data_IF_811605814583
#
_entry.id   IF_811605814583
#
_cell.length_a   1.000
_cell.length_b   1.000
_cell.length_c   1.000
_cell.angle_alpha   90.00
_cell.angle_beta   90.00
_cell.angle_gamma   90.00
#
_symmetry.space_group_name_H-M   'P 1'
#
loop_
_entity.id
_entity.type
_entity.pdbx_description
1 polymer ?
#
# COMPACT_ATOMS: atom_id res chain seq x y z
N UNK A 1 -30.35 10.16 28.73
CA UNK A 1 -29.65 11.81 29.03
C UNK A 1 -29.74 12.46 27.71
N UNK A 2 -29.22 14.33 27.46
CA UNK A 2 -29.51 14.82 26.61
C UNK A 2 -28.61 15.54 26.38
N UNK A 3 -27.32 15.35 25.60
CA UNK A 3 -26.47 16.64 24.68
C UNK A 3 -27.66 17.59 24.39
N UNK A 4 -27.89 19.13 24.32
CA UNK A 4 -28.54 19.99 24.10
C UNK A 4 -27.86 20.35 22.55
N UNK A 5 -28.19 19.97 21.30
CA UNK A 5 -27.20 21.09 20.39
C UNK A 5 -27.73 22.94 20.62
N UNK A 6 -26.97 23.65 21.37
CA UNK A 6 -27.26 25.11 21.81
C UNK A 6 -27.42 25.59 20.46
N UNK A 7 -26.00 26.13 19.64
CA UNK A 7 -26.39 26.79 18.48
C UNK A 7 -25.64 26.55 17.25
N UNK A 8 -25.70 27.01 16.49
CA UNK A 8 -25.32 26.73 14.86
C UNK A 8 -24.83 28.07 14.07
N UNK A 9 -23.68 28.72 14.71
CA UNK A 9 -23.85 29.89 14.26
C UNK A 9 -22.53 30.50 14.86
N UNK A 10 -22.40 31.73 14.57
CA UNK A 10 -21.45 32.76 15.10
C UNK A 10 -21.57 33.55 16.57
N UNK A 11 -20.43 33.45 17.25
CA UNK A 11 -21.27 33.64 18.83
C UNK A 11 -21.91 35.38 19.12
N UNK A 12 -22.67 35.33 19.52
CA UNK A 12 -22.78 36.87 19.29
C UNK A 12 -22.46 37.49 21.42
N UNK A 13 -21.49 38.75 20.88
CA UNK A 13 -20.67 38.76 22.10
C UNK A 13 -21.30 39.58 23.60
N UNK A 14 -22.81 39.41 23.58
CA UNK A 14 -23.54 39.18 25.09
C UNK A 14 -23.62 38.13 25.78
N UNK A 15 -23.68 37.06 24.75
CA UNK A 15 -24.04 35.29 25.50
C UNK A 15 -22.24 35.16 26.07
N UNK A 16 -21.37 35.64 25.57
CA UNK A 16 -19.86 35.68 26.04
C UNK A 16 -19.66 35.74 27.25
N UNK A 17 -20.10 36.88 28.28
CA UNK A 17 -19.75 37.09 29.39
C UNK A 17 -20.85 36.55 30.45
N UNK A 18 -21.71 35.06 30.18
CA UNK A 18 -21.87 34.35 31.07
C UNK A 18 -21.81 32.57 30.80
N UNK A 19 -20.51 32.55 30.43
CA UNK A 19 -20.15 31.18 30.21
C UNK A 19 -19.26 30.96 31.11
N UNK A 20 -19.29 29.83 32.08
CA UNK A 20 -18.76 29.03 32.92
C UNK A 20 -17.48 28.42 32.17
N UNK A 21 -17.39 27.46 31.52
CA UNK A 21 -16.60 26.89 31.15
C UNK A 21 -16.73 25.69 29.58
N UNK A 22 -15.83 26.41 28.64
CA UNK A 22 -15.56 25.84 27.37
C UNK A 22 -14.52 24.80 27.66
N UNK A 23 -14.75 23.76 26.65
CA UNK A 23 -14.41 22.93 25.74
C UNK A 23 -14.08 22.98 24.60
N UNK A 24 -12.65 22.98 23.96
CA UNK A 24 -12.63 22.91 22.62
C UNK A 24 -11.02 22.07 22.05
N UNK A 25 -11.16 21.74 20.84
CA UNK A 25 -9.62 21.43 20.81
C UNK A 25 -8.73 22.64 20.46
N UNK A 26 -7.34 22.13 20.42
CA UNK A 26 -6.34 23.20 20.23
C UNK A 26 -6.59 23.22 18.31
N UNK A 27 -5.58 23.95 17.79
CA UNK A 27 -5.11 23.16 16.13
C UNK A 27 -4.15 22.32 15.68
N UNK A 28 -5.03 21.36 14.83
CA UNK A 28 -4.56 20.31 14.13
C UNK A 28 -3.74 20.84 13.12
N UNK A 29 -2.38 19.79 13.57
CA UNK A 29 -1.30 19.73 12.56
C UNK A 29 -1.44 19.22 11.57
N UNK A 30 -1.00 19.11 10.06
CA UNK A 30 -1.75 18.57 8.96
C UNK A 30 -1.49 17.19 9.00
N UNK A 31 -0.93 16.32 9.97
CA UNK A 31 -0.94 14.87 9.85
C UNK A 31 -1.77 14.45 11.49
N UNK A 32 -1.85 15.07 12.56
CA UNK A 32 -3.36 14.98 13.43
C UNK A 32 -4.23 14.29 13.19
N UNK A 33 -4.39 13.49 13.93
CA UNK A 33 -5.56 12.71 13.89
C UNK A 33 -6.36 12.49 15.04
N UNK A 34 -5.89 12.40 16.08
CA UNK A 34 -6.65 12.52 17.50
C UNK A 34 -5.80 13.68 18.25
N UNK A 35 -6.33 14.52 19.26
CA UNK A 35 -6.19 15.81 20.37
C UNK A 35 -6.88 15.74 21.39
N UNK A 36 -6.09 16.02 22.37
CA UNK A 36 -7.28 15.82 23.18
C UNK A 36 -8.20 17.36 23.25
N UNK A 37 -9.26 17.08 24.13
CA UNK A 37 -9.71 18.61 24.53
C UNK A 37 -9.21 19.36 25.91
N UNK A 38 -9.18 20.71 25.47
CA UNK A 38 -8.94 21.83 26.00
C UNK A 38 -9.71 22.68 26.97
N UNK A 39 -9.75 22.61 28.19
CA UNK A 39 -10.66 24.07 28.77
C UNK A 39 -10.29 25.61 28.08
N UNK A 40 -10.89 26.30 27.20
CA UNK A 40 -10.33 28.17 27.48
C UNK A 40 -11.15 28.60 28.87
N UNK A 41 -9.92 29.17 29.26
CA UNK A 41 -10.06 29.73 30.82
C UNK A 41 -10.93 31.19 31.00
N UNK A 42 -10.19 31.68 29.14
CA UNK A 42 -10.14 33.35 28.79
C UNK A 42 -10.60 33.25 27.30
N UNK A 43 -11.36 33.91 27.07
CA UNK A 43 -11.69 34.68 25.73
C UNK A 43 -10.98 35.77 25.75
N UNK A 44 -9.82 36.31 25.28
CA UNK A 44 -8.97 37.99 25.11
C UNK A 44 -9.31 38.59 26.63
N UNK A 45 -8.85 38.17 27.88
CA UNK A 45 -9.04 38.50 28.98
C UNK A 45 -10.06 38.63 29.92
N UNK A 46 -11.10 38.23 28.93
CA UNK A 46 -12.73 37.93 29.72
C UNK A 46 -12.98 36.44 30.32
N UNK A 47 -13.40 36.19 31.39
CA UNK A 47 -13.36 34.67 32.05
C UNK A 47 -13.27 34.83 33.87
N UNK A 48 -13.89 34.48 34.12
CA UNK A 48 -13.82 34.51 35.56
C UNK A 48 -13.85 33.31 36.23
N UNK A 49 -13.48 32.05 35.47
CA UNK A 49 -12.88 30.55 36.19
C UNK A 49 -11.52 30.48 35.91
N UNK A 50 -10.02 30.08 37.16
CA UNK A 50 -9.23 29.93 36.53
C UNK A 50 -8.88 28.92 37.79
N UNK A 51 -9.37 28.13 37.86
CA UNK A 51 -9.12 26.59 38.89
C UNK A 51 -10.03 25.53 37.98
N UNK A 52 -9.79 24.53 36.83
CA UNK A 52 -10.07 23.54 37.23
C UNK A 52 -9.72 22.16 37.23
N UNK A 53 -10.46 21.25 37.54
CA UNK A 53 -9.59 20.09 37.49
C UNK A 53 -9.80 18.98 36.78
N UNK A 54 -8.61 18.88 35.73
CA UNK A 54 -8.29 18.04 34.65
C UNK A 54 -9.16 17.15 34.05
N UNK A 55 -9.98 16.23 35.34
CA UNK A 55 -10.41 15.26 34.85
C UNK A 55 -12.08 15.26 35.22
N UNK A 56 -12.79 16.70 35.40
CA UNK A 56 -14.13 16.75 35.66
C UNK A 56 -14.42 17.76 34.76
N UNK A 57 -15.40 16.97 33.67
CA UNK A 57 -16.45 18.25 32.99
C UNK A 57 -17.64 18.28 33.92
N UNK A 58 -17.88 19.70 34.01
CA UNK A 58 -19.03 20.11 34.79
C UNK A 58 -20.55 19.96 34.35
N UNK A 59 -21.83 19.81 34.94
CA UNK A 59 -22.93 19.87 34.38
C UNK A 59 -22.97 21.56 33.98
N UNK A 60 -23.37 21.70 32.72
CA UNK A 60 -23.74 23.25 32.34
C UNK A 60 -22.13 23.10 31.05
N UNK A 61 -21.08 22.87 31.43
CA UNK A 61 -19.79 22.86 30.74
C UNK A 61 -20.19 22.80 29.02
N UNK A 62 -19.68 23.38 28.17
CA UNK A 62 -19.89 24.13 26.96
C UNK A 62 -18.90 23.48 25.62
N UNK A 63 -18.96 22.47 24.53
CA UNK A 63 -18.09 21.46 24.06
C UNK A 63 -18.43 22.26 22.87
N UNK A 64 -17.22 23.04 22.18
CA UNK A 64 -17.51 23.56 20.93
C UNK A 64 -16.57 22.35 19.98
N UNK A 65 -17.24 21.96 19.01
CA UNK A 65 -16.93 21.21 18.19
C UNK A 65 -17.16 22.14 16.70
N UNK A 66 -15.20 22.03 16.42
CA UNK A 66 -14.74 22.88 14.77
C UNK A 66 -15.60 22.06 13.77
N UNK A 67 -15.88 22.34 12.77
CA UNK A 67 -15.54 21.74 11.46
C UNK A 67 -15.06 20.52 10.91
N UNK A 68 -15.38 19.79 10.24
CA UNK A 68 -14.43 18.24 9.98
C UNK A 68 -13.72 17.44 11.17
N UNK A 69 -14.46 17.91 12.74
CA UNK A 69 -13.86 17.36 13.64
C UNK A 69 -15.00 16.67 14.40
N UNK A 70 -14.69 15.21 14.95
CA UNK A 70 -15.99 14.74 15.81
C UNK A 70 -15.27 14.72 17.19
N UNK A 71 -16.18 14.91 18.45
CA UNK A 71 -15.76 15.13 19.70
C UNK A 71 -16.30 13.69 20.14
N UNK A 72 -15.72 13.07 21.12
CA UNK A 72 -15.69 11.57 22.30
C UNK A 72 -15.76 12.34 23.24
N UNK A 73 -16.86 12.01 24.36
CA UNK A 73 -17.09 12.17 25.69
C UNK A 73 -16.63 10.85 26.15
N UNK A 74 -15.62 10.76 26.83
CA UNK A 74 -15.22 9.38 27.47
C UNK A 74 -15.47 9.69 29.08
N UNK A 75 -16.27 7.92 29.39
CA UNK A 75 -16.17 8.20 31.14
C UNK A 75 -15.93 7.13 31.99
N UNK A 76 -14.70 6.28 32.91
CA UNK A 76 -14.66 5.84 33.43
C UNK A 76 -13.71 5.05 32.64
N UNK A 77 -13.09 5.33 31.03
CA UNK A 77 -12.70 4.82 30.35
C UNK A 77 -13.55 4.24 29.43
N UNK A 78 -14.93 4.25 29.57
CA UNK A 78 -15.54 4.07 28.17
C UNK A 78 -16.29 5.29 27.52
N UNK A 79 -16.75 4.76 26.31
CA UNK A 79 -17.17 6.17 25.47
C UNK A 79 -18.60 6.34 25.68
N UNK A 80 -18.98 7.77 26.67
CA UNK A 80 -20.35 8.11 26.94
C UNK A 80 -20.75 8.99 26.02
N UNK A 81 -20.16 9.61 24.84
CA UNK A 81 -20.81 10.05 23.80
C UNK A 81 -20.02 10.80 22.55
N UNK A 82 -20.44 10.23 21.78
CA UNK A 82 -20.09 11.05 20.57
C UNK A 82 -20.89 11.94 20.01
N UNK A 83 -20.14 13.19 18.83
CA UNK A 83 -20.72 14.61 18.58
C UNK A 83 -20.02 14.28 17.34
N UNK A 84 -20.85 13.88 15.88
CA UNK A 84 -19.85 14.05 14.54
C UNK A 84 -20.55 15.65 14.43
N UNK A 85 -21.50 16.11 14.65
CA UNK A 85 -22.27 17.42 13.55
C UNK A 85 -20.90 18.77 14.40
N UNK A 86 -20.29 19.99 13.64
CA UNK A 86 -20.00 20.49 14.50
C UNK A 86 -21.51 22.01 14.91
N UNK A 87 -20.64 22.05 15.83
CA UNK A 87 -21.45 23.30 16.83
C UNK A 87 -21.00 23.75 17.93
N UNK A 88 -21.57 24.23 18.70
CA UNK A 88 -21.96 24.05 20.45
C UNK A 88 -23.19 23.47 20.86
N UNK A 89 -22.73 22.49 21.70
CA UNK A 89 -23.17 21.63 22.82
C UNK A 89 -23.03 21.98 24.41
N UNK A 90 -24.43 21.46 24.87
CA UNK A 90 -24.19 22.40 26.55
C UNK A 90 -24.20 20.92 27.12
N UNK A 91 -23.08 19.71 27.89
CA UNK A 91 -23.10 18.48 28.20
C UNK A 91 -24.02 18.50 29.80
N UNK A 92 -24.97 17.93 29.87
CA UNK A 92 -25.87 17.97 31.04
C UNK A 92 -25.48 16.45 31.42
N UNK A 93 -24.95 16.63 32.83
CA UNK A 93 -25.23 15.60 33.38
C UNK A 93 -26.82 15.06 34.09
N UNK A 94 -27.73 14.19 33.91
CA UNK A 94 -28.98 13.61 34.50
C UNK A 94 -29.56 13.32 33.09
N UNK A 95 -30.29 12.13 33.36
CA UNK A 95 -31.67 11.38 32.84
C UNK A 95 -32.60 12.62 32.45
N UNK A 96 -33.63 12.57 32.11
CA UNK A 96 -34.80 13.38 31.65
C UNK A 96 -35.75 12.97 33.08
N UNK A 97 -35.56 13.71 33.91
CA UNK A 97 -36.78 13.63 34.95
C UNK A 97 -36.99 15.32 34.66
N UNK A 98 -38.26 15.25 34.62
CA UNK A 98 -38.88 16.78 34.34
C UNK A 98 -38.68 17.73 35.27
N UNK A 99 -38.17 18.71 34.80
CA UNK A 99 -37.80 20.34 36.03
C UNK A 99 -39.53 20.74 35.44
N UNK A 100 -40.31 20.02 35.26
CA UNK A 100 -41.58 20.31 35.73
C UNK A 100 -42.50 19.46 36.69
N UNK A 101 -41.79 18.77 37.16
CA UNK A 101 -42.89 18.04 38.57
C UNK A 101 -41.45 18.83 39.84
N UNK A 102 -42.45 19.69 40.68
CA UNK A 102 -41.76 20.87 41.06
C UNK A 102 -41.80 20.25 42.68
N UNK A 103 -40.32 19.75 43.16
CA UNK A 103 -40.33 20.19 44.43
C UNK A 103 -38.81 19.95 44.71
N UNK A 104 -37.62 20.44 45.93
CA UNK A 104 -37.08 20.27 46.23
C UNK A 104 -35.83 20.45 45.96
N UNK A 105 -35.18 21.74 45.51
CA UNK A 105 -33.56 21.90 44.65
C UNK A 105 -32.73 21.76 46.00
N UNK A 106 -32.85 21.14 47.24
CA UNK A 106 -32.15 21.00 48.31
C UNK A 106 -31.61 19.67 48.44
N UNK A 107 -31.27 18.50 47.40
CA UNK A 107 -31.12 17.28 47.86
C UNK A 107 -29.74 17.08 46.62
N UNK A 108 -29.95 17.38 45.87
CA UNK A 108 -28.61 16.90 44.57
C UNK A 108 -27.36 17.42 44.98
N UNK A 109 -27.07 18.54 45.84
CA UNK A 109 -25.87 19.18 45.78
C UNK A 109 -25.47 18.38 46.78
N UNK A 110 -26.09 18.02 48.09
CA UNK A 110 -25.26 17.40 49.22
C UNK A 110 -24.63 16.20 48.78
N UNK A 111 -25.03 15.38 47.96
CA UNK A 111 -24.18 14.03 47.65
C UNK A 111 -23.13 14.32 46.97
N UNK A 112 -22.63 15.16 45.97
CA UNK A 112 -21.61 14.79 45.34
C UNK A 112 -20.47 15.84 46.43
N UNK A 113 -20.65 16.44 47.51
CA UNK A 113 -19.76 16.77 48.42
C UNK A 113 -19.50 15.41 49.28
N UNK A 114 -20.70 14.95 49.39
CA UNK A 114 -20.18 13.93 50.86
C UNK A 114 -19.42 12.65 49.64
N UNK A 115 -19.37 12.55 48.40
CA UNK A 115 -18.36 11.82 47.40
C UNK A 115 -17.23 11.76 47.71
N UNK A 116 -17.26 13.70 47.42
CA UNK A 116 -15.55 13.95 47.08
C UNK A 116 -14.58 13.96 48.38
N UNK A 117 -15.46 14.03 49.83
CA UNK A 117 -14.67 13.97 51.14
C UNK A 117 -14.61 11.90 50.94
N UNK A 118 -15.07 11.75 50.67
CA UNK A 118 -15.02 9.53 50.78
C UNK A 118 -13.74 9.37 50.26
N UNK A 119 -13.19 9.90 49.01
CA UNK A 119 -12.16 9.72 48.39
C UNK A 119 -10.99 10.55 48.47
N UNK A 120 -10.67 11.23 49.50
CA UNK A 120 -9.45 11.68 49.79
C UNK A 120 -9.47 13.47 49.25
N UNK A 121 -10.45 13.61 48.66
CA UNK A 121 -10.29 15.16 47.14
C UNK A 121 -10.34 14.93 46.10
N UNK A 122 -10.19 13.72 45.80
CA UNK A 122 -9.75 13.26 44.31
C UNK A 122 -11.50 12.98 43.55
N UNK A 123 -11.41 13.63 43.00
CA UNK A 123 -12.71 13.79 41.72
C UNK A 123 -12.76 11.98 41.37
N UNK A 124 -13.90 11.36 41.48
CA UNK A 124 -13.90 9.67 41.52
C UNK A 124 -15.16 9.68 40.18
N UNK A 125 -15.17 10.62 39.22
CA UNK A 125 -15.44 10.53 38.16
C UNK A 125 -13.91 11.38 37.03
N UNK A 126 -13.50 10.50 36.64
CA UNK A 126 -12.74 10.68 35.48
C UNK A 126 -13.32 11.11 33.86
N UNK A 127 -13.58 12.23 33.58
CA UNK A 127 -14.39 12.64 32.91
C UNK A 127 -13.24 13.52 31.75
N UNK A 128 -13.22 12.92 30.20
CA UNK A 128 -12.35 13.62 29.10
C UNK A 128 -13.10 13.68 28.30
N UNK A 129 -12.08 15.07 27.19
CA UNK A 129 -12.74 14.64 25.72
C UNK A 129 -11.85 14.78 24.89
N UNK A 130 -11.82 13.84 23.74
CA UNK A 130 -11.03 14.25 22.45
C UNK A 130 -11.44 14.34 21.63
N UNK A 131 -10.81 14.53 20.35
CA UNK A 131 -11.24 15.56 19.40
C UNK A 131 -10.32 14.58 18.36
N UNK A 132 -11.31 13.85 17.31
CA UNK A 132 -11.27 12.96 15.80
C UNK A 132 -11.23 14.46 15.19
N UNK A 133 -9.99 13.58 13.82
CA UNK A 133 -9.83 14.57 13.19
C UNK A 133 -10.56 13.64 11.68
N UNK A 134 -11.75 14.93 11.04
CA UNK A 134 -12.66 14.16 9.62
C UNK A 134 -12.14 14.54 8.45
N UNK A 135 -11.21 15.81 8.67
CA UNK A 135 -10.56 15.94 7.57
C UNK A 135 -9.62 14.79 6.81
N UNK A 136 -9.31 15.15 5.00
CA UNK A 136 -8.35 14.56 4.66
C UNK A 136 -7.07 15.08 5.15
N UNK A 137 -5.93 13.96 6.12
CA UNK A 137 -4.64 13.49 6.21
C UNK A 137 -4.07 13.68 5.04
N UNK A 138 -3.25 14.24 4.37
CA UNK A 138 -2.22 14.61 3.48
C UNK A 138 -1.03 14.75 3.08
N UNK A 139 -0.26 14.43 2.65
CA UNK A 139 1.12 14.58 1.88
C UNK A 139 2.22 13.61 3.34
N UNK A 140 1.13 12.43 3.21
CA UNK A 140 1.76 11.10 4.12
C UNK A 140 2.42 10.34 3.11
N UNK A 141 4.02 10.73 3.19
CA UNK A 141 5.01 10.47 2.42
C UNK A 141 5.36 8.62 2.20
N UNK A 142 5.21 7.96 1.34
CA UNK A 142 5.75 6.36 1.17
C UNK A 142 6.54 5.88 0.24
N UNK A 143 7.33 5.30 0.44
CA UNK A 143 8.08 4.61 -0.69
C UNK A 143 8.79 3.59 -0.70
N UNK A 144 8.91 2.39 -1.81
CA UNK A 144 9.24 1.34 -1.68
C UNK A 144 10.91 1.14 -0.96
N UNK A 145 10.98 0.25 0.03
CA UNK A 145 12.42 0.35 0.92
C UNK A 145 13.28 -0.87 0.53
N UNK A 146 12.48 -1.89 -0.03
CA UNK A 146 13.41 -2.71 -1.16
C UNK A 146 12.80 -2.56 -2.44
N UNK A 147 13.39 -2.80 -3.50
CA UNK A 147 12.53 -2.98 -5.10
C UNK A 147 11.46 -3.95 -5.12
N UNK A 148 10.39 -3.26 -6.16
CA UNK A 148 9.73 -4.20 -6.37
C UNK A 148 9.94 -4.82 -7.43
N UNK A 149 9.88 -6.37 -7.85
CA UNK A 149 9.72 -7.00 -8.96
C UNK A 149 8.83 -6.97 -10.26
N UNK A 150 8.75 -5.93 -10.86
CA UNK A 150 7.49 -6.29 -11.84
C UNK A 150 8.15 -6.68 -13.32
N UNK A 151 7.30 -7.53 -13.95
CA UNK A 151 7.33 -8.27 -15.29
C UNK A 151 7.12 -7.41 -15.98
N UNK A 152 7.55 -6.76 -17.00
CA UNK A 152 7.17 -5.71 -18.38
C UNK A 152 7.04 -6.53 -19.46
N UNK A 153 5.71 -7.04 -20.28
CA UNK A 153 5.51 -7.23 -21.29
C UNK A 153 6.19 -7.11 -22.41
N UNK A 154 6.60 -5.77 -22.24
CA UNK A 154 7.33 -5.16 -23.76
C UNK A 154 9.02 -5.77 -24.04
N UNK A 155 9.53 -5.94 -22.76
CA UNK A 155 11.01 -6.44 -23.11
C UNK A 155 11.30 -8.28 -22.33
N UNK A 156 10.11 -8.76 -21.85
CA UNK A 156 9.65 -10.18 -21.77
C UNK A 156 10.46 -10.84 -20.24
N UNK A 157 10.48 -9.18 -19.65
CA UNK A 157 11.24 -9.73 -18.64
C UNK A 157 11.35 -8.84 -17.08
N UNK A 158 11.35 -9.87 -16.20
CA UNK A 158 11.54 -9.53 -14.81
C UNK A 158 12.07 -8.10 -14.79
N UNK A 159 11.72 -6.92 -14.01
CA UNK A 159 12.53 -5.55 -13.55
C UNK A 159 12.23 -4.74 -12.59
N UNK A 160 12.98 -4.66 -11.87
CA UNK A 160 13.00 -4.46 -10.62
C UNK A 160 12.97 -2.70 -10.39
N UNK A 161 11.43 -2.00 -9.46
CA UNK A 161 11.15 -1.10 -9.62
C UNK A 161 11.72 -0.73 -8.63
N UNK A 162 11.54 1.41 -8.29
CA UNK A 162 11.42 1.67 -6.59
C UNK A 162 10.37 2.60 -7.32
N UNK A 163 9.39 3.02 -5.95
CA UNK A 163 7.95 3.79 -6.38
C UNK A 163 8.57 4.65 -5.07
N UNK A 164 7.73 6.27 -5.13
CA UNK A 164 7.92 6.80 -4.19
C UNK A 164 6.72 7.71 -4.87
N UNK A 165 6.43 8.05 -3.31
CA UNK A 165 4.68 9.18 -3.32
C UNK A 165 4.52 9.95 -2.13
N UNK A 166 2.92 10.12 -2.27
CA UNK A 166 2.33 10.44 -1.19
C UNK A 166 0.74 9.93 -0.93
N UNK A 167 0.57 9.24 0.15
CA UNK A 167 -0.99 9.10 0.26
C UNK A 167 -1.42 9.95 1.09
N UNK A 168 -3.29 10.12 0.81
CA UNK A 168 -4.39 10.76 1.85
C UNK A 168 -4.62 9.80 2.47
N UNK A 169 -4.96 10.22 3.76
CA UNK A 169 -6.23 9.02 4.34
C UNK A 169 -6.82 10.28 5.30
N UNK A 170 -8.73 9.63 5.37
CA UNK A 170 -9.38 10.10 6.19
C UNK A 170 -10.20 8.97 7.01
N UNK A 171 -10.64 9.75 7.57
CA UNK A 171 -11.45 8.54 8.98
C UNK A 171 -12.85 8.81 8.63
N UNK A 172 -12.92 8.19 8.33
CA UNK A 172 -14.58 7.73 7.85
C UNK A 172 -15.56 7.51 9.11
N UNK A 173 -15.13 6.74 9.58
CA UNK A 173 -15.27 5.95 10.75
C UNK A 173 -14.98 6.30 12.05
N UNK A 174 -14.87 7.47 13.03
CA UNK A 174 -14.12 7.68 13.87
C UNK A 174 -15.07 6.81 14.95
N UNK A 175 -16.28 6.09 15.16
CA UNK A 175 -16.10 5.08 16.46
C UNK A 175 -15.28 3.82 16.13
N UNK A 176 -15.03 3.65 15.07
CA UNK A 176 -14.19 1.42 14.88
C UNK A 176 -12.49 3.36 14.84
N UNK A 177 -12.40 4.13 14.42
CA UNK A 177 -10.99 4.66 14.73
C UNK A 177 -10.64 4.91 16.66
N UNK A 178 -11.43 5.12 16.81
CA UNK A 178 -11.40 5.24 18.58
C UNK A 178 -11.33 3.56 19.10
N UNK A 179 -11.78 2.89 18.85
CA UNK A 179 -11.80 1.37 19.41
C UNK A 179 -11.04 0.05 18.43
N UNK A 180 -10.48 0.73 17.80
CA UNK A 180 -9.55 -0.46 16.89
C UNK A 180 -8.47 0.04 16.55
N UNK A 181 -8.44 1.50 16.28
CA UNK A 181 -6.90 2.25 16.25
C UNK A 181 -5.95 2.81 17.48
N UNK A 182 -6.79 3.38 18.04
CA UNK A 182 -6.08 4.26 19.10
C UNK A 182 -6.31 3.03 20.38
N UNK A 183 -4.97 3.15 20.74
CA UNK A 183 -4.63 2.91 21.89
C UNK A 183 -4.65 2.95 23.07
N UNK A 184 -5.15 2.05 24.09
CA UNK A 184 -5.83 2.87 25.13
C UNK A 184 -5.05 3.78 25.85
N UNK A 185 -5.65 4.72 26.43
CA UNK A 185 -5.74 5.52 27.19
C UNK A 185 -4.32 6.40 26.60
N UNK A 186 -4.32 6.79 25.27
CA UNK A 186 -3.83 7.41 24.25
C UNK A 186 -4.78 8.89 24.10
N UNK A 187 -4.57 9.83 23.93
CA UNK A 187 -5.21 11.19 24.09
C UNK A 187 -4.80 12.24 22.58
N UNK A 188 -3.60 11.50 22.60
CA UNK A 188 -3.17 11.98 21.19
C UNK A 188 -2.23 10.82 20.15
N UNK A 189 -2.48 11.44 18.71
CA UNK A 189 -2.42 10.41 17.79
C UNK A 189 -1.94 11.64 16.14
N UNK A 190 -0.60 11.27 16.11
CA UNK A 190 -0.18 12.17 14.45
C UNK A 190 0.06 10.69 13.69
N UNK A 191 0.05 10.72 12.58
CA UNK A 191 0.63 10.14 11.46
C UNK A 191 1.98 10.41 11.57
N UNK A 192 2.64 11.50 11.87
CA UNK A 192 4.31 11.58 11.76
C UNK A 192 4.68 10.53 12.85
N UNK A 193 4.24 9.89 13.66
CA UNK A 193 5.06 8.98 14.44
C UNK A 193 5.04 7.67 13.56
N UNK A 194 6.54 6.98 13.81
CA UNK A 194 6.75 6.21 12.70
C UNK A 194 5.92 4.93 13.15
N UNK A 195 5.72 4.78 14.65
CA UNK A 195 4.82 3.55 15.36
C UNK A 195 3.46 3.56 14.43
N UNK A 196 3.09 5.03 14.58
CA UNK A 196 1.40 4.91 14.35
C UNK A 196 1.45 4.65 12.80
N UNK A 197 2.36 4.82 12.42
CA UNK A 197 2.34 4.87 10.69
C UNK A 197 3.00 3.94 9.80
N UNK A 198 3.37 2.89 10.66
CA UNK A 198 4.41 1.47 10.56
C UNK A 198 3.50 0.68 9.75
N UNK A 199 2.42 -0.23 10.01
CA UNK A 199 1.80 -1.14 10.09
C UNK A 199 0.67 -0.30 8.91
N UNK A 200 0.28 0.30 8.68
CA UNK A 200 -0.13 1.28 7.33
C UNK A 200 1.14 1.30 6.56
N UNK A 201 1.81 1.60 6.51
CA UNK A 201 2.83 1.71 5.45
C UNK A 201 3.38 0.05 5.17
N UNK A 202 2.98 -1.10 5.99
CA UNK A 202 3.64 -2.13 5.02
C UNK A 202 2.35 -2.86 4.86
N UNK A 203 1.40 -3.00 5.59
CA UNK A 203 -0.32 -3.01 4.62
C UNK A 203 -0.24 -2.10 3.15
N UNK A 204 -0.15 -1.19 3.22
CA UNK A 204 -0.24 -0.07 2.09
C UNK A 204 1.15 -1.02 0.76
N UNK A 205 1.78 -0.78 1.23
CA UNK A 205 3.30 -1.74 0.11
C UNK A 205 2.48 -2.82 -0.19
N UNK A 206 2.17 -3.69 0.72
CA UNK A 206 1.70 -4.78 0.18
C UNK A 206 0.80 -4.81 -0.79
N UNK A 207 -0.79 -4.39 -0.61
CA UNK A 207 -1.47 -3.58 -1.74
C UNK A 207 -0.97 -3.35 -2.68
N UNK A 208 0.06 -2.05 -2.46
CA UNK A 208 0.39 -1.28 -4.12
C UNK A 208 1.52 -2.82 -4.99
N UNK A 209 2.18 -3.22 -4.11
CA UNK A 209 2.68 -4.32 -4.72
C UNK A 209 1.83 -5.09 -5.63
N UNK A 210 0.71 -5.77 -4.96
CA UNK A 210 -0.55 -6.27 -5.61
C UNK A 210 -1.01 -5.51 -6.72
N UNK A 211 -1.58 -4.41 -6.72
CA UNK A 211 -1.59 -3.27 -7.73
C UNK A 211 -0.91 -3.26 -9.18
N UNK A 212 0.29 -3.07 -8.65
CA UNK A 212 1.29 -2.99 -9.96
C UNK A 212 1.07 -4.48 -10.38
N UNK A 213 1.56 -5.48 -9.79
CA UNK A 213 1.50 -6.66 -10.53
C UNK A 213 -0.09 -6.80 -11.30
N UNK A 214 -1.10 -6.49 -11.16
CA UNK A 214 -1.71 -6.48 -11.90
C UNK A 214 -2.36 -5.55 -13.17
N UNK A 215 -1.19 -4.26 -13.44
CA UNK A 215 -1.13 -3.94 -14.49
C UNK A 215 -0.48 -4.25 -15.64
N UNK A 216 0.88 -5.51 -15.25
CA UNK A 216 1.74 -5.89 -15.69
C UNK A 216 1.98 -6.11 -17.01
N UNK A 217 0.48 -6.94 -16.97
CA UNK A 217 0.35 -7.90 -18.19
C UNK A 217 -0.50 -6.44 -19.42
N UNK A 218 -0.70 -5.16 -19.17
CA UNK A 218 -1.08 -4.77 -19.86
C UNK A 218 -0.66 -3.26 -20.54
N UNK A 219 0.05 -2.68 -18.96
CA UNK A 219 0.70 -1.81 -18.77
C UNK A 219 2.70 -1.45 -18.80
N UNK A 220 3.50 -0.66 -19.53
CA UNK A 220 4.93 -0.74 -19.43
C UNK A 220 4.79 0.17 -18.47
N UNK A 221 6.08 -0.44 -17.34
CA UNK A 221 6.52 0.38 -16.26
C UNK A 221 6.62 2.12 -16.80
N UNK A 222 7.19 2.39 -18.06
CA UNK A 222 6.76 3.85 -18.19
C UNK A 222 5.39 4.42 -18.38
N UNK A 223 4.76 3.74 -18.07
CA UNK A 223 2.85 4.30 -18.13
C UNK A 223 2.20 4.42 -16.93
N UNK A 224 2.97 3.26 -15.86
CA UNK A 224 2.44 3.20 -14.64
C UNK A 224 2.07 4.55 -14.41
N UNK A 225 3.05 5.97 -13.74
CA UNK A 225 3.23 7.01 -13.39
C UNK A 225 1.46 7.65 -14.30
N UNK A 226 1.05 7.35 -14.98
CA UNK A 226 -0.11 7.72 -15.46
C UNK A 226 -1.24 7.20 -15.22
N UNK A 227 -1.37 5.73 -14.79
CA UNK A 227 -1.72 4.74 -14.33
C UNK A 227 -2.58 4.93 -12.44
N UNK A 228 -1.81 6.10 -11.93
CA UNK A 228 -2.66 6.41 -10.23
C UNK A 228 -3.80 6.01 -9.89
N UNK A 229 -4.27 6.69 -10.80
CA UNK A 229 -6.18 6.46 -10.66
C UNK A 229 -6.58 4.71 -10.22
N UNK A 230 -5.97 3.97 -11.81
CA UNK A 230 -5.99 2.64 -11.67
C UNK A 230 -5.35 1.76 -10.22
N UNK A 231 -4.10 2.21 -10.20
CA UNK A 231 -3.39 1.71 -8.87
C UNK A 231 -4.25 1.61 -7.73
N UNK A 232 -4.59 3.09 -7.43
CA UNK A 232 -5.61 3.61 -6.44
C UNK A 232 -6.95 2.57 -6.21
N UNK A 233 -7.68 2.54 -7.02
CA UNK A 233 -8.69 1.94 -6.90
C UNK A 233 -8.25 0.30 -6.85
N UNK A 234 -7.28 -0.32 -7.80
CA UNK A 234 -6.89 -1.92 -7.24
C UNK A 234 -6.65 -1.78 -5.66
N UNK A 235 -6.07 -1.40 -4.90
CA UNK A 235 -5.60 -0.91 -3.93
C UNK A 235 -6.51 -0.84 -2.70
N UNK A 236 -7.83 -0.09 -3.09
CA UNK A 236 -9.23 -0.11 -2.92
C UNK A 236 -9.93 -1.39 -2.53
N UNK A 237 -9.91 -1.97 -3.97
CA UNK A 237 -10.14 -3.14 -3.99
C UNK A 237 -9.46 -4.15 -3.28
N UNK A 238 -8.59 -4.29 -2.97
CA UNK A 238 -7.85 -5.38 -1.85
C UNK A 238 -8.18 -5.72 -0.54
N UNK A 239 -9.40 -6.84 -0.81
CA UNK A 239 -9.85 -7.58 -0.32
C UNK A 239 -9.03 -8.17 1.43
N UNK A 240 -7.67 -8.11 0.92
CA UNK A 240 -6.77 -8.26 2.12
C UNK A 240 -6.28 -7.30 2.96
N UNK A 241 -5.71 -6.41 2.54
CA UNK A 241 -4.66 -5.33 2.93
C UNK A 241 -5.35 -3.81 3.42
N UNK A 242 -5.22 -3.11 2.19
CA UNK A 242 -5.02 -1.39 2.81
C UNK A 242 -6.67 -1.13 1.86
N UNK A 243 -7.38 -1.96 1.04
CA UNK A 243 -9.17 -1.79 1.28
C UNK A 243 -9.69 -2.44 2.37
N UNK A 244 -9.08 -3.39 3.06
CA UNK A 244 -9.77 -3.34 4.66
C UNK A 244 -9.65 -2.36 5.70
N UNK A 245 -9.35 -0.99 5.21
CA UNK A 245 -8.83 0.15 6.72
C UNK A 245 -10.30 0.49 7.00
N UNK A 246 -11.31 0.71 6.54
CA UNK A 246 -12.63 0.99 6.51
C UNK A 246 -13.34 0.40 7.65
N UNK A 247 -13.38 -0.90 7.20
CA UNK A 247 -14.22 -1.71 8.59
C UNK A 247 -13.30 -1.97 9.71
N UNK A 248 -11.85 -2.16 9.51
CA UNK A 248 -11.23 -2.17 10.51
C UNK A 248 -10.65 -1.13 11.64
N UNK A 249 -10.48 0.04 10.64
CA UNK A 249 -9.63 0.85 11.23
C UNK A 249 -10.57 2.28 11.54
N UNK A 250 -11.42 2.17 10.40
CA UNK A 250 -12.48 3.62 10.39
C UNK A 250 -11.85 4.48 9.44
N UNK A 251 -10.38 3.84 8.68
CA UNK A 251 -9.54 4.54 7.81
C UNK A 251 -9.96 4.59 6.71
N UNK A 252 -10.46 5.92 5.35
CA UNK A 252 -10.55 5.56 4.12
C UNK A 252 -9.09 5.90 2.94
N UNK A 253 -8.93 4.95 2.27
CA UNK A 253 -7.48 5.75 1.53
C UNK A 253 -8.28 7.10 0.59
N UNK A 254 -7.93 8.17 0.83
CA UNK A 254 -8.71 8.99 0.19
C UNK A 254 -8.26 9.25 -1.11
N UNK A 255 -7.01 9.16 -1.37
CA UNK A 255 -6.20 9.44 -2.49
C UNK A 255 -4.33 9.02 -2.73
N UNK A 256 -4.02 8.91 -3.67
CA UNK A 256 -2.05 8.06 -4.00
C UNK A 256 -2.06 9.08 -5.07
N UNK A 257 -1.05 9.90 -4.61
CA UNK A 257 0.27 10.65 -5.19
C UNK A 257 1.32 10.23 -5.86
N UNK A 258 1.41 9.52 -6.75
CA UNK A 258 2.86 8.94 -7.11
C UNK A 258 3.49 9.77 -7.76
N UNK A 259 4.63 10.22 -7.14
CA UNK A 259 5.65 11.41 -7.14
C UNK A 259 6.85 10.40 -8.91
N UNK A 260 7.24 9.43 -8.25
CA UNK A 260 8.09 8.58 -9.37
C UNK A 260 7.86 6.99 -8.71
N UNK A 261 7.83 6.61 -10.70
CA UNK A 261 8.09 4.82 -10.29
C UNK A 261 9.62 4.78 -11.36
N UNK A 262 10.60 3.93 -10.82
CA UNK A 262 12.06 4.07 -11.44
C UNK A 262 12.70 2.75 -11.66
N UNK A 263 13.19 2.62 -12.46
CA UNK A 263 14.29 1.23 -12.32
C UNK A 263 14.93 1.75 -11.61
N UNK A 264 15.38 0.19 -11.35
CA UNK A 264 16.76 0.45 -10.57
C UNK A 264 18.18 0.70 -11.02
N UNK A 265 19.26 0.78 -10.50
CA UNK A 265 20.74 0.73 -11.56
C UNK A 265 20.67 -0.10 -11.96
N UNK A 266 20.30 -1.42 -11.41
CA UNK A 266 20.48 -2.71 -12.44
C UNK A 266 19.53 -3.19 -13.64
N UNK A 267 18.24 -2.76 -13.23
CA UNK A 267 17.61 -3.14 -14.48
C UNK A 267 17.69 -1.93 -15.24
N UNK A 268 17.72 -0.67 -14.79
CA UNK A 268 17.69 0.43 -16.10
C UNK A 268 19.19 0.06 -17.01
N UNK A 269 20.06 -0.52 -16.50
CA UNK A 269 21.33 -1.44 -17.07
C UNK A 269 20.89 -2.70 -18.32
N UNK A 270 20.15 -3.50 -17.60
CA UNK A 270 19.11 -4.10 -18.92
C UNK A 270 18.82 -3.61 -19.30
N UNK A 271 17.71 -2.90 -19.50
CA UNK A 271 16.96 -1.80 -20.45
C UNK A 271 17.76 -1.17 -21.51
N UNK A 272 18.80 -0.34 -21.06
CA UNK A 272 19.70 -0.08 -21.80
C UNK A 272 20.40 -1.04 -22.85
N UNK A 273 21.00 -2.08 -22.52
CA UNK A 273 21.45 -3.57 -22.73
C UNK A 273 20.59 -3.91 -23.94
N UNK A 274 19.09 -4.78 -23.83
CA UNK A 274 18.07 -4.63 -24.39
C UNK A 274 17.72 -3.08 -25.47
N UNK A 275 17.67 -2.61 -25.40
CA UNK A 275 17.31 -1.49 -26.50
C UNK A 275 18.47 -1.46 -27.42
N UNK A 276 19.55 -1.32 -26.86
CA UNK A 276 21.02 -1.13 -27.74
C UNK A 276 21.39 -2.56 -28.61
N UNK A 277 21.03 -3.69 -28.30
CA UNK A 277 21.25 -4.85 -28.33
C UNK A 277 19.98 -5.62 -29.42
N UNK A 278 18.89 -4.56 -29.09
CA UNK A 278 17.92 -4.23 -30.39
C UNK A 278 18.03 -3.68 -31.54
N UNK A 279 18.56 -2.50 -31.22
CA UNK A 279 18.90 -1.18 -32.27
C UNK A 279 19.67 -2.31 -33.07
N UNK A 280 21.53 -2.81 -32.43
CA UNK A 280 22.13 -3.45 -33.29
C UNK A 280 21.40 -4.42 -34.33
N UNK A 281 20.81 -5.48 -33.78
CA UNK A 281 19.84 -6.41 -34.12
C UNK A 281 18.69 -5.84 -35.79
N UNK A 282 18.23 -4.61 -34.92
CA UNK A 282 17.49 -4.43 -36.34
C UNK A 282 18.05 -3.25 -37.19
N UNK A 283 19.15 -2.85 -37.23
CA UNK A 283 20.42 -2.51 -38.25
C UNK A 283 20.64 -3.68 -38.85
N UNK A 284 21.59 -4.57 -38.30
CA UNK A 284 22.14 -6.05 -39.04
C UNK A 284 20.62 -6.47 -39.88
N UNK A 285 19.71 -6.48 -39.02
CA UNK A 285 18.59 -6.95 -40.02
C UNK A 285 18.13 -6.40 -41.26
N UNK A 286 17.88 -5.40 -41.22
CA UNK A 286 17.89 -3.90 -42.67
C UNK A 286 18.91 -4.37 -43.51
N UNK A 287 19.77 -4.20 -42.64
CA UNK A 287 21.53 -4.92 -43.68
C UNK A 287 21.44 -6.01 -44.21
N UNK A 288 20.79 -7.08 -43.31
CA UNK A 288 21.30 -8.37 -44.14
C UNK A 288 20.22 -8.81 -44.94
N UNK A 289 18.77 -8.27 -44.74
CA UNK A 289 17.41 -8.64 -45.44
C UNK A 289 18.08 -7.40 -46.67
N UNK A 290 18.91 -6.15 -46.99
CA UNK A 290 18.30 -5.34 -48.00
C UNK A 290 20.10 -6.01 -48.62
N UNK A 291 21.09 -6.16 -47.83
CA UNK A 291 22.28 -7.00 -48.56
C UNK A 291 21.84 -8.51 -49.51
N UNK A 292 21.45 -9.11 -48.48
CA UNK A 292 20.80 -10.71 -49.46
C UNK A 292 19.50 -10.71 -50.51
N UNK A 293 19.10 -9.63 -50.57
CA UNK A 293 18.00 -8.87 -52.07
C UNK A 293 18.96 -8.89 -52.89
N UNK A 294 19.72 -7.37 -52.52
CA UNK A 294 20.82 -7.16 -53.20
C UNK A 294 21.72 -7.88 -53.95
N UNK A 295 22.55 -8.97 -52.81
CA UNK A 295 22.94 -9.91 -53.91
C UNK A 295 22.68 -10.83 -54.71
N UNK A 296 21.69 -10.87 -54.41
CA UNK A 296 20.29 -12.20 -55.22
C UNK A 296 19.85 -11.82 -56.47
N UNK A 297 19.88 -10.14 -56.45
CA UNK A 297 19.72 -9.33 -57.37
C UNK A 297 20.95 -9.30 -58.50
N UNK A 298 21.86 -9.16 -57.77
CA UNK A 298 23.52 -9.05 -58.32
C UNK A 298 23.73 -10.64 -58.90
N UNK A 299 23.51 -11.78 -58.52
CA UNK A 299 23.22 -12.92 -59.16
C UNK A 299 23.00 -13.60 -59.93
N UNK A 300 21.43 -13.03 -60.15
CA UNK A 300 20.48 -13.20 -61.29
C UNK A 300 21.16 -11.81 -62.04
N UNK A 301 21.77 -11.04 -61.67
CA UNK A 301 22.08 -9.98 -63.09
C UNK A 301 23.37 -10.58 -63.51
N UNK A 302 24.49 -11.18 -63.10
CA UNK A 302 25.59 -11.64 -62.89
C UNK A 302 25.36 -12.98 -64.07
N UNK A 303 23.87 -13.68 -63.46
CA UNK A 303 24.24 -15.14 -64.39
C UNK A 303 23.56 -14.89 -65.35
N UNK A 304 22.77 -13.55 -65.57
CA UNK A 304 22.32 -13.73 -66.93
C UNK A 304 23.05 -12.88 -67.77
N UNK A 305 24.22 -12.07 -67.39
CA UNK A 305 25.10 -10.94 -68.35
C UNK A 305 26.34 -11.93 -68.56
N UNK A 306 26.39 -12.72 -67.98
CA UNK A 306 27.94 -14.14 -67.77
C UNK A 306 27.54 -15.00 -68.86
N UNK A 307 26.50 -15.42 -69.02
CA UNK A 307 25.66 -16.71 -69.47
C UNK A 307 24.82 -16.39 -71.20
N UNK A 308 24.75 -14.98 -70.89
CA UNK A 308 23.57 -14.09 -71.55
C UNK A 308 22.08 -15.39 -71.26
N UNK A 309 20.67 -14.82 -71.55
CA UNK A 309 19.83 -15.57 -72.03
C UNK A 309 19.93 -16.39 -73.15
N UNK A 310 21.13 -17.54 -72.98
CA UNK A 310 20.89 -18.20 -73.98
C UNK A 310 19.93 -18.80 -74.56
N UNK A 311 20.09 -19.75 -75.93
CA UNK A 311 18.60 -19.71 -76.42
C UNK A 311 17.53 -20.45 -75.51
N UNK A 312 17.95 -22.02 -74.81
CA UNK A 312 17.30 -22.45 -73.55
C UNK A 312 16.84 -21.23 -72.88
N UNK A 313 17.12 -20.38 -72.16
CA UNK A 313 16.81 -19.00 -71.07
C UNK A 313 16.01 -18.06 -72.03
N UNK A 314 15.87 -17.90 -72.79
CA UNK A 314 15.25 -17.01 -73.54
C UNK A 314 14.16 -17.81 -74.01
N UNK A 315 14.16 -18.77 -74.31
CA UNK A 315 12.58 -19.48 -74.18
C UNK A 315 12.44 -19.52 -72.80
N UNK A 316 12.79 -19.97 -72.18
CA UNK A 316 12.42 -20.33 -70.59
C UNK A 316 11.61 -18.99 -70.07
N UNK A 317 12.15 -17.77 -70.37
CA UNK A 317 12.05 -16.50 -69.93
C UNK A 317 10.23 -16.32 -70.93
N UNK A 318 10.61 -16.31 -72.54
CA UNK A 318 9.49 -16.74 -73.47
C UNK A 318 8.19 -17.38 -72.87
N UNK A 319 8.67 -18.81 -72.86
CA UNK A 319 7.42 -19.90 -72.10
C UNK A 319 6.56 -19.16 -70.58
N UNK A 320 7.59 -18.41 -69.58
CA UNK A 320 6.79 -18.19 -68.46
C UNK A 320 5.97 -16.64 -68.99
N UNK A 321 6.32 -16.13 -69.88
CA UNK A 321 5.72 -14.54 -70.50
C UNK A 321 4.51 -15.08 -71.12
N UNK A 322 4.18 -16.10 -72.13
CA UNK A 322 3.70 -16.72 -73.23
C UNK A 322 2.01 -17.23 -72.45
N UNK A 323 2.85 -17.66 -71.16
CA UNK A 323 1.69 -18.63 -70.47
C UNK A 323 0.69 -17.47 -69.55
N UNK A 324 1.65 -16.43 -69.29
CA UNK A 324 0.66 -15.10 -68.43
C UNK A 324 0.03 -14.67 -68.93
N UNK A 325 0.39 -14.40 -70.44
CA UNK A 325 -0.07 -13.47 -71.19
C UNK A 325 -1.36 -13.90 -72.35
N UNK A 326 -2.76 -14.31 -71.98
CA UNK A 326 -2.96 -14.71 -73.59
C UNK A 326 -4.38 -13.37 -73.65
N UNK A 327 -3.42 -13.58 -75.01
CA UNK A 327 -4.26 -11.71 -75.73
C UNK A 327 -6.00 -11.81 -75.98
N UNK A 328 -6.62 -12.81 -75.30
CA UNK A 328 -8.02 -12.65 -76.04
C UNK A 328 -8.89 -12.77 -74.59
N UNK A 329 -8.49 -13.06 -73.29
CA UNK A 329 -9.26 -12.61 -72.19
C UNK A 329 -8.27 -12.10 -70.74
N UNK A 330 -8.90 -11.02 -70.79
CA UNK A 330 -8.30 -10.28 -69.51
C UNK A 330 -9.35 -11.17 -67.81
N UNK A 331 -8.71 -12.10 -67.69
CA UNK A 331 -8.93 -12.79 -65.99
C UNK A 331 -7.85 -13.54 -65.65
N UNK A 332 -8.04 -13.04 -64.63
CA UNK A 332 -6.60 -14.09 -63.82
C UNK A 332 -6.80 -15.60 -63.01
N UNK A 333 -6.87 -16.56 -63.21
CA UNK A 333 -7.29 -17.76 -62.04
C UNK A 333 -5.97 -18.28 -61.38
N UNK A 334 -5.91 -18.79 -60.28
CA UNK A 334 -4.80 -18.91 -59.34
C UNK A 334 -5.01 -20.37 -58.99
N UNK A 335 -3.42 -21.29 -59.49
CA UNK A 335 -3.17 -22.63 -58.36
C UNK A 335 -4.48 -23.48 -57.29
N UNK A 336 -4.53 -25.07 -58.02
CA UNK A 336 -4.68 -25.79 -56.53
C UNK A 336 -4.00 -27.07 -56.74
N UNK A 337 -3.92 -27.87 -55.54
CA UNK A 337 -3.24 -29.07 -55.22
C UNK A 337 -2.29 -29.52 -55.57
N UNK A 338 -1.34 -30.20 -54.54
CA UNK A 338 -0.10 -31.68 -54.82
C UNK A 338 0.42 -31.83 -53.53
N UNK A 339 0.10 -33.40 -53.62
CA UNK A 339 0.97 -34.00 -52.19
C UNK A 339 2.02 -34.77 -53.51
N UNK A 340 2.59 -36.08 -52.89
CA UNK A 340 2.70 -36.91 -51.45
C UNK A 340 4.33 -37.74 -51.47
N UNK A 341 4.71 -38.61 -50.11
CA UNK A 341 5.38 -39.58 -50.04
C UNK A 341 6.92 -39.34 -49.54
N UNK A 342 7.48 -40.00 -49.12
CA UNK A 342 7.55 -41.59 -48.46
C UNK A 342 8.51 -41.23 -47.30
N UNK A 343 9.02 -42.80 -46.52
CA UNK A 343 8.66 -43.36 -45.92
C UNK A 343 9.66 -44.32 -45.39
N UNK A 344 9.65 -45.26 -44.06
CA UNK A 344 10.08 -46.56 -43.68
C UNK A 344 11.32 -46.10 -42.48
N UNK A 345 11.75 -46.50 -41.65
CA UNK A 345 11.53 -48.06 -40.94
C UNK A 345 12.42 -48.53 -39.42
N UNK A 346 11.36 -49.66 -38.93
CA UNK A 346 12.13 -50.53 -37.26
C UNK A 346 12.27 -49.75 -36.08
N UNK A 347 12.32 -50.48 -35.07
CA UNK A 347 11.93 -51.61 -34.80
C UNK A 347 12.44 -51.86 -33.37
N UNK A 348 11.45 -53.19 -32.78
CA UNK A 348 11.88 -53.57 -31.45
C UNK A 348 11.60 -52.99 -30.12
N UNK A 349 11.70 -53.96 -28.79
CA UNK A 349 11.29 -53.83 -27.62
C UNK A 349 12.07 -54.39 -26.70
N UNK A 350 12.05 -54.51 -25.16
CA UNK A 350 10.92 -54.32 -24.37
C UNK A 350 11.08 -53.48 -22.68
N UNK A 351 10.06 -53.82 -22.25
CA UNK A 351 10.07 -54.26 -20.61
C UNK A 351 9.83 -53.27 -19.77
N UNK A 352 8.62 -53.41 -18.88
CA UNK A 352 8.58 -53.37 -17.31
C UNK A 352 8.35 -52.23 -16.88
N UNK A 353 7.24 -51.67 -16.17
CA UNK A 353 7.54 -50.84 -14.63
C UNK A 353 6.77 -51.96 -13.65
N UNK A 354 6.82 -51.76 -12.84
CA UNK A 354 6.18 -51.91 -11.77
C UNK A 354 6.85 -52.02 -9.73
N UNK A 355 6.07 -51.08 -9.03
CA UNK A 355 5.97 -50.85 -7.39
C UNK A 355 4.65 -50.72 -7.24
N UNK A 356 3.82 -51.52 -6.53
CA UNK A 356 2.99 -50.96 -5.66
C UNK A 356 2.79 -50.64 -4.25
N UNK A 357 1.59 -50.84 -3.77
CA UNK A 357 1.01 -51.10 -2.52
C UNK A 357 1.43 -51.14 -1.26
N UNK A 358 1.56 -50.08 -0.54
CA UNK A 358 0.55 -50.00 1.20
C UNK A 358 1.23 -49.89 2.14
N UNK A 359 0.65 -49.73 3.39
CA UNK A 359 0.21 -49.56 4.62
C UNK A 359 1.33 -48.87 5.35
N UNK A 360 0.93 -47.84 6.06
CA UNK A 360 0.78 -47.43 8.01
C UNK A 360 2.07 -47.86 8.90
N UNK A 361 2.28 -46.42 9.31
CA UNK A 361 2.24 -46.17 10.30
C UNK A 361 3.21 -44.83 10.77
N UNK A 362 3.10 -44.11 12.15
CA UNK A 362 4.10 -43.56 12.38
C UNK A 362 4.02 -43.76 14.32
N UNK A 363 4.32 -42.53 14.98
CA UNK A 363 4.90 -42.01 14.52
C UNK A 363 6.43 -41.29 15.62
N UNK A 364 7.46 -41.25 15.06
CA UNK A 364 9.13 -41.22 16.09
C UNK A 364 9.53 -39.69 15.77
N UNK A 365 9.99 -39.24 16.76
CA UNK A 365 11.26 -37.64 16.77
C UNK A 365 12.51 -38.98 17.20
N UNK A 366 13.50 -38.19 16.22
CA UNK A 366 14.88 -38.38 16.33
C UNK A 366 15.95 -37.20 15.52
N UNK A 367 16.73 -36.56 16.44
CA UNK A 367 17.81 -35.48 16.09
C UNK A 367 18.68 -36.47 14.79
N UNK A 368 18.95 -35.19 13.73
CA UNK A 368 20.33 -35.67 13.37
C UNK A 368 21.25 -34.45 13.36
N UNK A 369 22.00 -34.20 13.54
CA UNK A 369 23.19 -33.53 13.64
C UNK A 369 23.77 -32.93 12.40
N UNK A 370 23.45 -31.76 11.78
CA UNK A 370 23.68 -31.14 10.41
C UNK A 370 25.18 -30.53 10.74
N UNK A 371 26.68 -31.82 10.22
CA UNK A 371 27.94 -31.65 10.13
C UNK A 371 27.73 -30.78 9.05
N UNK A 372 28.23 -29.02 9.35
CA UNK A 372 28.15 -28.12 7.78
C UNK A 372 29.95 -28.75 7.58
N UNK A 373 29.60 -28.52 6.05
CA UNK A 373 30.38 -28.61 5.12
C UNK A 373 32.17 -27.64 5.39
N UNK A 374 33.08 -28.00 5.06
CA UNK A 374 34.28 -26.93 5.33
C UNK A 374 34.62 -25.41 4.46
N UNK A 375 33.63 -25.65 3.33
CA UNK A 375 32.92 -24.26 3.13
C UNK A 375 32.10 -23.56 3.56
N UNK A 376 31.05 -24.02 4.29
CA UNK A 376 30.14 -23.47 5.09
C UNK A 376 30.52 -23.39 6.21
N UNK A 377 31.60 -23.65 6.98
CA UNK A 377 31.92 -23.79 8.30
C UNK A 377 33.01 -22.44 7.61
N UNK A 378 33.70 -21.93 6.72
CA UNK A 378 34.46 -20.84 6.64
C UNK A 378 33.76 -19.46 5.88
N UNK A 379 32.67 -19.64 5.84
CA UNK A 379 31.55 -18.75 5.51
C UNK A 379 30.69 -18.12 6.47
N UNK A 380 30.42 -19.10 7.44
CA UNK A 380 30.05 -18.69 8.72
C UNK A 380 30.75 -18.11 9.99
N UNK A 381 31.95 -18.41 9.98
CA UNK A 381 33.22 -17.70 10.27
C UNK A 381 33.17 -16.76 10.03
N UNK A 382 33.41 -16.03 8.58
CA UNK A 382 33.19 -14.80 7.91
C UNK A 382 32.27 -13.69 8.27
N UNK A 383 31.34 -14.44 8.39
CA UNK A 383 30.00 -14.02 8.74
C UNK A 383 30.01 -13.38 10.49
N UNK A 384 30.72 -14.64 11.10
CA UNK A 384 30.69 -14.13 12.77
C UNK A 384 31.59 -13.29 12.76
N UNK A 385 32.71 -12.96 12.01
CA UNK A 385 33.78 -12.20 12.14
C UNK A 385 33.44 -10.52 11.69
N UNK A 386 32.67 -10.29 10.76
CA UNK A 386 31.63 -9.49 9.78
C UNK A 386 30.67 -8.84 11.45
N UNK A 387 29.99 -9.36 12.16
CA UNK A 387 29.40 -9.27 13.38
C UNK A 387 29.90 -8.80 14.26
N UNK A 388 31.17 -9.24 15.26
CA UNK A 388 32.40 -8.92 15.82
C UNK A 388 32.79 -7.49 15.62
N UNK A 389 33.21 -7.55 14.46
CA UNK A 389 33.86 -6.54 14.26
C UNK A 389 32.53 -4.86 13.58
N UNK A 390 31.05 -5.11 13.43
CA UNK A 390 30.27 -4.49 14.03
C UNK A 390 29.71 -4.19 15.03
N UNK A 391 30.55 -5.01 16.44
CA UNK A 391 30.31 -4.89 17.57
C UNK A 391 29.11 -5.43 18.13
N UNK A 392 28.53 -6.30 17.25
CA UNK A 392 26.91 -7.07 17.30
C UNK A 392 27.34 -7.97 18.25
N UNK A 393 29.06 -8.77 18.36
CA UNK A 393 29.14 -10.33 19.04
C UNK A 393 30.56 -9.20 20.05
N UNK A 394 30.22 -9.92 20.97
CA UNK A 394 31.16 -10.03 22.16
C UNK A 394 32.55 -10.96 21.96
N UNK A 395 33.81 -10.35 21.99
CA UNK A 395 34.92 -11.58 21.78
C UNK A 395 34.77 -13.04 21.99
N UNK A 396 33.96 -12.93 22.79
CA UNK A 396 33.84 -14.54 24.26
C UNK A 396 32.65 -15.17 23.32
N UNK A 397 31.37 -14.38 22.79
CA UNK A 397 30.37 -15.09 22.17
C UNK A 397 30.97 -15.49 20.39
N UNK A 398 31.72 -14.87 20.26
CA UNK A 398 32.42 -14.88 18.81
C UNK A 398 33.55 -16.27 19.09
N UNK A 399 34.09 -16.29 20.06
CA UNK A 399 34.90 -17.71 20.14
C UNK A 399 34.61 -18.65 20.52
N UNK A 400 33.12 -18.79 21.57
CA UNK A 400 32.55 -19.91 21.63
C UNK A 400 32.07 -20.22 20.16
N UNK A 401 31.10 -19.69 19.47
CA UNK A 401 30.48 -19.95 18.28
C UNK A 401 31.72 -20.24 17.00
N UNK A 402 32.88 -20.13 17.30
CA UNK A 402 34.00 -20.15 16.41
C UNK A 402 34.22 -21.75 16.79
N UNK A 403 34.41 -22.23 17.81
CA UNK A 403 34.45 -23.51 18.46
C UNK A 403 33.74 -24.63 17.63
N UNK A 404 32.05 -23.80 18.49
CA UNK A 404 31.21 -25.05 17.77
C UNK A 404 31.26 -25.01 16.21
N UNK A 405 31.55 -24.37 15.59
CA UNK A 405 31.69 -24.60 14.18
C UNK A 405 32.82 -25.28 13.27
N UNK A 406 33.86 -25.09 14.31
CA UNK A 406 34.87 -25.51 13.67
C UNK A 406 35.28 -27.36 14.55
N UNK A 407 34.18 -27.69 15.62
CA UNK A 407 34.03 -29.06 16.41
C UNK A 407 35.28 -28.86 17.67
N UNK A 408 35.87 -27.55 18.14
CA UNK A 408 37.19 -27.50 19.04
C UNK A 408 36.96 -26.98 20.38
#
# INVERSE_FOLDING_TARGET
>A
MALIRAFTGALGGTFADQWLDIITVERFDEHAALMPGIYQETNRGRGSNTRHSDAVISNGSRIYVPENTAAFIFDQSGIENIITEAGGYEYRTGGTDSVFAGDGIGKSIFGQIGERFKYGGEPVANKRVAFVNLREIRGLKFGTPAPLMYHDRFYDTDLDIRARGMMSLRITNPTAFIRQFVPPNVDYISFDDPKTKSQLLSEFMQSFSVALNSLSNEHRISELPSQANAIAQAICADAGNAGTWESRFGIHLAGIGIESIEFTPESRELVKQYAANRMNVTAYENVSQQASNIAAQQKIAQGVQENGFGDMGGMMLGVGFAQGVNPMTGAMPGQQMGQPVNSMNAAVTPSTAQSDAAAQNGPASSSAQHSMSLSEQMEALKNLKELLDAGILTQEEFNLKKKQILGL
#
